data_IF_410263328519
#
_entry.id   IF_410263328519
#
_cell.length_a   1.000
_cell.length_b   1.000
_cell.length_c   1.000
_cell.angle_alpha   90.00
_cell.angle_beta   90.00
_cell.angle_gamma   90.00
#
_symmetry.space_group_name_H-M   'P 1'
#
loop_
_entity.id
_entity.type
_entity.pdbx_description
1 polymer ?
#
# COMPACT_ATOMS: atom_id res chain seq x y z
N UNK A 1 -22.18 -55.64 11.61
CA UNK A 1 -21.56 -54.73 12.54
C UNK A 1 -20.50 -53.67 12.03
N UNK A 2 -20.06 -52.84 11.46
CA UNK A 2 -19.03 -52.11 10.59
C UNK A 2 -18.94 -51.34 12.13
N UNK A 3 -17.69 -51.43 11.83
CA UNK A 3 -16.72 -50.33 13.22
C UNK A 3 -17.06 -49.11 12.99
N UNK A 4 -17.44 -47.70 13.88
CA UNK A 4 -18.02 -46.77 13.78
C UNK A 4 -17.17 -45.89 13.87
N UNK A 5 -16.36 -45.42 12.77
CA UNK A 5 -15.46 -44.63 12.07
C UNK A 5 -15.99 -43.30 13.44
N UNK A 6 -15.01 -43.27 14.64
CA UNK A 6 -15.09 -42.04 15.45
C UNK A 6 -14.43 -40.85 14.14
N UNK A 7 -15.64 -39.91 14.02
CA UNK A 7 -15.11 -38.59 13.84
C UNK A 7 -13.87 -38.29 14.63
N UNK A 8 -13.21 -38.29 14.53
CA UNK A 8 -12.17 -37.26 15.51
C UNK A 8 -11.89 -35.91 15.10
N UNK A 9 -12.58 -35.48 16.14
CA UNK A 9 -12.47 -33.59 15.66
C UNK A 9 -11.23 -33.02 15.83
N UNK A 10 -10.32 -32.89 14.47
CA UNK A 10 -8.95 -32.65 14.89
C UNK A 10 -8.74 -31.41 14.49
N UNK A 11 -9.64 -30.59 14.55
CA UNK A 11 -9.44 -29.14 15.12
C UNK A 11 -9.40 -28.84 16.22
N UNK A 12 -10.49 -29.45 16.77
CA UNK A 12 -10.53 -29.02 18.16
C UNK A 12 -9.98 -29.92 18.98
N UNK A 13 -8.72 -30.37 18.91
CA UNK A 13 -7.67 -31.07 19.35
C UNK A 13 -6.53 -30.23 19.18
N UNK A 14 -6.44 -28.89 18.14
CA UNK A 14 -5.49 -27.92 17.50
C UNK A 14 -5.13 -27.52 19.52
N UNK A 15 -3.97 -27.20 19.67
CA UNK A 15 -3.74 -25.93 20.96
C UNK A 15 -4.06 -24.71 20.50
N UNK A 16 -4.45 -23.93 21.18
CA UNK A 16 -5.28 -22.77 21.32
C UNK A 16 -4.03 -21.44 20.50
N UNK A 17 -3.09 -21.39 20.75
CA UNK A 17 -1.96 -20.70 19.74
C UNK A 17 -2.36 -20.50 18.23
N UNK A 18 -2.60 -21.95 17.92
CA UNK A 18 -2.86 -22.42 16.63
C UNK A 18 -3.95 -22.15 15.99
N UNK A 19 -5.47 -22.35 17.02
CA UNK A 19 -6.67 -22.11 16.71
C UNK A 19 -6.18 -20.40 16.11
N UNK A 20 -5.94 -19.65 17.44
CA UNK A 20 -5.63 -17.94 17.15
C UNK A 20 -5.37 -18.03 15.94
N UNK A 21 -3.79 -18.24 15.42
CA UNK A 21 -3.38 -18.11 14.24
C UNK A 21 -4.17 -18.51 13.05
N UNK A 22 -4.71 -19.54 13.33
CA UNK A 22 -5.58 -19.99 11.81
C UNK A 22 -6.67 -18.38 12.15
N UNK A 23 -7.18 -18.75 12.94
CA UNK A 23 -8.48 -17.34 12.92
C UNK A 23 -7.96 -15.99 12.56
N UNK A 24 -6.94 -15.65 12.88
CA UNK A 24 -6.07 -14.63 12.45
C UNK A 24 -5.85 -14.43 11.09
N UNK A 25 -6.27 -15.11 10.30
CA UNK A 25 -6.45 -15.19 8.65
C UNK A 25 -7.69 -14.94 8.18
N UNK A 26 -8.57 -14.74 9.07
CA UNK A 26 -10.25 -14.52 9.16
C UNK A 26 -10.75 -13.31 9.25
N UNK A 27 -11.99 -12.91 8.27
CA UNK A 27 -12.65 -11.36 8.98
C UNK A 27 -13.13 -11.38 10.19
N UNK A 28 -13.46 -10.36 11.08
CA UNK A 28 -13.88 -10.45 12.37
C UNK A 28 -15.12 -11.21 12.70
N UNK A 29 -15.98 -10.99 11.39
CA UNK A 29 -17.48 -11.59 11.23
C UNK A 29 -17.24 -12.88 11.71
N UNK A 30 -16.62 -13.52 10.66
CA UNK A 30 -15.98 -15.08 10.68
C UNK A 30 -15.46 -15.77 12.32
N UNK A 31 -14.62 -14.95 12.38
CA UNK A 31 -14.06 -15.25 13.98
C UNK A 31 -15.06 -15.34 14.97
N UNK A 32 -15.99 -14.28 15.00
CA UNK A 32 -17.05 -14.36 16.15
C UNK A 32 -17.94 -15.21 16.02
N UNK A 33 -18.37 -15.46 14.92
CA UNK A 33 -18.95 -16.93 14.29
C UNK A 33 -18.97 -18.05 14.82
N UNK A 34 -17.32 -18.41 15.09
CA UNK A 34 -16.78 -19.50 15.47
C UNK A 34 -17.52 -19.52 17.01
N UNK A 35 -17.39 -18.51 17.49
CA UNK A 35 -17.89 -18.26 19.20
C UNK A 35 -19.18 -19.77 19.60
N UNK A 36 -20.14 -19.77 18.45
CA UNK A 36 -21.24 -20.85 18.73
C UNK A 36 -20.46 -22.24 18.42
N UNK A 37 -19.32 -22.52 18.18
CA UNK A 37 -19.04 -24.15 18.09
C UNK A 37 -18.69 -24.67 19.14
N UNK A 38 -18.21 -24.13 20.49
CA UNK A 38 -18.32 -24.19 21.73
C UNK A 38 -17.49 -23.01 22.86
N UNK A 39 -17.77 -23.12 24.24
CA UNK A 39 -17.08 -22.25 24.96
C UNK A 39 -15.61 -21.46 24.79
N UNK A 40 -14.79 -22.83 24.49
CA UNK A 40 -13.27 -22.80 24.17
C UNK A 40 -13.27 -21.86 22.96
N UNK A 41 -13.79 -21.93 21.37
CA UNK A 41 -14.09 -21.05 20.81
C UNK A 41 -15.04 -19.29 20.97
N UNK A 42 -16.16 -19.60 22.11
CA UNK A 42 -15.67 -18.26 22.32
C UNK A 42 -15.04 -17.69 22.94
N UNK A 43 -14.23 -18.00 23.87
CA UNK A 43 -13.13 -18.05 24.57
C UNK A 43 -12.04 -17.01 23.81
N UNK A 44 -11.57 -17.91 22.87
CA UNK A 44 -10.65 -17.67 21.57
C UNK A 44 -10.61 -16.97 20.75
N UNK A 45 -11.77 -16.54 20.38
CA UNK A 45 -11.79 -15.40 19.45
C UNK A 45 -11.78 -13.95 20.19
N UNK A 46 -12.08 -14.08 21.42
CA UNK A 46 -11.60 -12.46 22.29
C UNK A 46 -9.59 -12.25 21.77
N UNK A 47 -9.27 -13.31 21.34
CA UNK A 47 -7.87 -13.29 22.23
C UNK A 47 -7.06 -13.22 20.26
N UNK A 48 -7.76 -13.21 19.11
CA UNK A 48 -7.17 -13.03 17.96
C UNK A 48 -7.14 -11.60 17.26
N UNK A 49 -5.50 -11.65 16.98
CA UNK A 49 -4.91 -10.66 17.15
C UNK A 49 -4.69 -9.60 15.94
N UNK A 50 -5.47 -9.91 15.31
CA UNK A 50 -6.10 -9.33 13.91
C UNK A 50 -7.93 -8.96 13.81
N UNK A 51 -8.12 -7.50 13.60
CA UNK A 51 -9.27 -6.82 13.70
C UNK A 51 -9.17 -6.44 11.92
N UNK A 52 -10.28 -7.20 11.49
CA UNK A 52 -10.76 -6.99 10.18
C UNK A 52 -12.00 -6.93 9.95
N UNK A 53 -12.46 -5.55 9.33
CA UNK A 53 -13.88 -4.89 9.52
C UNK A 53 -14.32 -4.60 8.06
N UNK A 54 -14.61 -5.33 7.35
CA UNK A 54 -15.36 -5.18 5.90
C UNK A 54 -17.07 -5.35 5.85
N UNK A 55 -17.38 -4.14 5.66
CA UNK A 55 -18.73 -4.10 5.01
C UNK A 55 -19.52 -4.51 4.20
N UNK A 56 -18.68 -5.42 3.29
CA UNK A 56 -19.19 -5.85 2.21
C UNK A 56 -20.22 -7.35 2.75
N UNK A 57 -20.12 -7.56 3.72
CA UNK A 57 -20.82 -8.74 4.51
C UNK A 57 -22.58 -8.14 5.20
N UNK A 58 -22.38 -7.03 5.08
CA UNK A 58 -23.09 -6.17 5.53
C UNK A 58 -23.95 -4.57 5.08
N UNK A 59 -24.37 -5.82 3.58
CA UNK A 59 -25.26 -4.37 2.19
C UNK A 59 -26.27 -4.11 2.64
N UNK A 60 -26.06 -2.62 2.67
CA UNK A 60 -27.49 -1.43 2.63
C UNK A 60 -27.95 -1.67 4.33
N UNK A 61 -26.64 -2.38 5.15
CA UNK A 61 -27.27 -2.38 6.53
C UNK A 61 -25.92 -1.77 7.50
N UNK A 62 -26.01 -0.35 7.36
CA UNK A 62 -24.81 0.41 7.95
C UNK A 62 -24.85 0.76 9.61
N UNK A 63 -25.72 0.56 9.84
CA UNK A 63 -26.04 0.68 11.97
C UNK A 63 -25.73 -0.87 12.33
N UNK A 64 -25.96 -1.55 11.48
CA UNK A 64 -25.56 -3.34 11.83
C UNK A 64 -24.00 -3.41 11.82
N UNK A 65 -23.54 -3.02 10.77
CA UNK A 65 -22.10 -2.69 10.56
C UNK A 65 -21.58 -2.34 11.29
N UNK A 66 -21.39 -0.70 11.71
CA UNK A 66 -20.89 0.01 12.88
C UNK A 66 -21.07 -0.32 14.37
N UNK A 67 -22.46 -1.51 14.65
CA UNK A 67 -22.83 -1.80 15.98
C UNK A 67 -21.84 -2.97 16.01
N UNK A 68 -21.53 -3.69 14.77
CA UNK A 68 -20.82 -5.17 15.10
C UNK A 68 -19.59 -4.48 15.36
N UNK A 69 -18.91 -3.75 14.59
CA UNK A 69 -17.69 -3.37 14.60
C UNK A 69 -17.85 -2.85 16.27
N UNK A 70 -17.96 -2.13 17.07
CA UNK A 70 -18.01 -1.72 18.30
C UNK A 70 -17.55 -2.77 19.13
N UNK A 71 -19.02 -3.76 18.78
CA UNK A 71 -19.19 -5.04 19.75
C UNK A 71 -17.69 -5.86 19.41
N UNK A 72 -16.94 -6.09 18.31
CA UNK A 72 -15.60 -6.19 17.99
C UNK A 72 -15.00 -5.77 18.83
N UNK A 73 -14.36 -4.47 19.02
CA UNK A 73 -13.45 -3.75 19.40
C UNK A 73 -13.77 -3.67 21.03
N UNK A 74 -14.96 -3.59 21.40
CA UNK A 74 -15.07 -3.75 22.94
C UNK A 74 -14.88 -4.65 23.41
N UNK A 75 -15.88 -6.15 23.03
CA UNK A 75 -15.22 -7.40 23.44
C UNK A 75 -13.91 -7.93 23.15
N UNK A 76 -12.73 -7.61 22.77
CA UNK A 76 -11.50 -7.90 23.16
C UNK A 76 -10.98 -7.96 24.53
N UNK A 77 -10.10 -9.13 24.58
CA UNK A 77 -9.74 -9.08 25.70
C UNK A 77 -8.01 -7.66 25.62
N UNK A 78 -8.12 -7.20 26.79
CA UNK A 78 -7.46 -6.06 27.09
C UNK A 78 -6.44 -6.19 27.02
N UNK A 79 -5.81 -6.74 27.51
CA UNK A 79 -4.31 -7.79 27.94
C UNK A 79 -4.13 -8.43 25.98
N UNK A 80 -4.44 -8.79 25.59
CA UNK A 80 -3.65 -8.74 24.00
C UNK A 80 -4.22 -7.66 23.42
N UNK A 81 -2.76 -7.63 22.11
CA UNK A 81 -2.35 -7.05 21.26
C UNK A 81 -3.62 -7.33 20.11
N UNK A 82 -3.53 -5.92 19.13
CA UNK A 82 -4.09 -5.63 18.35
C UNK A 82 -2.95 -5.49 17.02
N UNK A 83 -2.35 -6.34 16.39
CA UNK A 83 -1.44 -6.53 15.78
C UNK A 83 -1.47 -5.91 14.08
N UNK A 84 -3.03 -6.60 13.98
CA UNK A 84 -3.28 -6.17 12.66
C UNK A 84 -4.54 -5.20 12.56
N UNK A 85 -4.97 -4.34 11.91
CA UNK A 85 -6.22 -3.75 12.07
C UNK A 85 -6.64 -3.21 10.04
N UNK A 86 -7.58 -3.77 10.12
CA UNK A 86 -8.21 -3.40 8.59
C UNK A 86 -9.73 -3.12 8.78
N UNK A 87 -9.71 -1.56 7.87
CA UNK A 87 -10.98 -1.39 8.21
C UNK A 87 -11.38 -1.17 6.03
N UNK A 88 -12.39 -1.99 5.70
CA UNK A 88 -12.36 -2.04 4.06
C UNK A 88 -14.16 -1.19 3.85
N UNK A 89 -14.34 -0.37 3.48
CA UNK A 89 -15.87 -0.12 3.22
C UNK A 89 -16.21 0.47 1.55
N UNK A 90 -17.31 -0.59 1.12
CA UNK A 90 -17.80 -0.09 0.02
C UNK A 90 -18.77 0.63 -0.18
N UNK A 91 -19.41 0.91 0.78
CA UNK A 91 -20.61 2.18 1.18
C UNK A 91 -19.94 3.05 1.99
N UNK A 92 -20.94 4.21 1.91
CA UNK A 92 -20.19 5.33 2.41
C UNK A 92 -20.47 5.38 4.48
N UNK A 93 -19.37 5.53 5.01
CA UNK A 93 -19.58 5.48 6.20
C UNK A 93 -20.01 6.74 6.89
N UNK A 94 -21.07 7.27 7.68
CA UNK A 94 -21.18 8.16 8.11
C UNK A 94 -20.43 8.68 9.39
N UNK A 95 -21.03 9.64 9.98
CA UNK A 95 -20.58 10.37 11.15
C UNK A 95 -20.69 9.76 12.31
N UNK A 96 -21.70 8.78 12.41
CA UNK A 96 -21.63 7.82 13.79
C UNK A 96 -20.91 6.68 13.96
N UNK A 97 -19.78 6.76 12.51
CA UNK A 97 -18.93 5.73 13.09
C UNK A 97 -17.55 5.99 13.18
N UNK A 98 -17.01 5.96 14.49
CA UNK A 98 -15.96 6.60 15.24
C UNK A 98 -14.91 5.63 14.98
N UNK A 99 -14.46 5.79 13.29
CA UNK A 99 -13.16 5.06 13.48
C UNK A 99 -11.46 5.57 13.89
N UNK A 100 -12.07 7.20 14.62
CA UNK A 100 -10.71 6.93 15.46
C UNK A 100 -10.47 6.95 16.76
N UNK A 101 -11.56 6.40 17.46
CA UNK A 101 -11.90 5.32 18.33
C UNK A 101 -11.21 4.01 18.29
N UNK A 102 -11.81 3.35 17.09
CA UNK A 102 -11.09 2.17 16.88
C UNK A 102 -9.62 1.93 16.63
N UNK A 103 -9.33 2.83 15.90
CA UNK A 103 -7.78 2.97 15.69
C UNK A 103 -6.92 3.43 16.77
N UNK A 104 -7.50 4.15 17.34
CA UNK A 104 -6.69 4.68 18.66
C UNK A 104 -7.11 3.41 19.51
N UNK A 105 -7.81 2.72 20.13
CA UNK A 105 -7.69 1.57 20.22
C UNK A 105 -6.66 -0.07 19.73
N UNK A 106 -6.48 -0.06 18.41
CA UNK A 106 -5.35 -0.90 18.24
C UNK A 106 -4.11 -0.04 18.62
N UNK A 107 -3.84 1.51 18.59
CA UNK A 107 -2.56 2.03 18.55
C UNK A 107 -2.36 1.42 19.91
N UNK A 108 -3.46 1.76 20.82
CA UNK A 108 -2.95 1.34 22.51
C UNK A 108 -2.88 -0.15 22.94
N UNK A 109 -2.91 -1.20 21.73
CA UNK A 109 -2.67 -2.18 22.00
C UNK A 109 -1.59 -2.81 20.62
N UNK A 110 -0.53 -2.45 19.93
CA UNK A 110 0.37 -2.31 19.82
C UNK A 110 0.35 -2.56 17.98
N UNK A 111 -0.42 -1.95 17.59
CA UNK A 111 -0.32 -2.40 16.25
C UNK A 111 0.80 -2.20 15.32
N UNK A 112 0.79 -3.23 14.87
CA UNK A 112 1.88 -3.39 13.62
C UNK A 112 1.69 -3.03 12.29
N UNK A 113 0.14 -2.98 11.51
CA UNK A 113 -0.51 -3.19 10.46
C UNK A 113 -1.70 -2.71 10.38
N UNK A 114 -1.50 -1.37 9.26
CA UNK A 114 -3.19 -0.40 9.50
C UNK A 114 -3.77 -0.62 7.78
N UNK A 115 -4.29 -1.25 7.75
CA UNK A 115 -5.22 -0.62 6.20
C UNK A 115 -6.35 0.22 6.28
N UNK A 116 -6.76 1.63 5.77
CA UNK A 116 -7.70 1.82 5.30
C UNK A 116 -8.25 2.21 4.61
N UNK A 117 -9.12 1.51 3.93
CA UNK A 117 -9.68 1.61 2.77
C UNK A 117 -11.12 1.63 2.13
N UNK A 118 -11.74 2.76 2.80
CA UNK A 118 -13.02 3.36 2.51
C UNK A 118 -13.41 3.83 1.51
N UNK A 119 -14.83 4.22 1.14
CA UNK A 119 -15.82 4.40 -0.02
C UNK A 119 -15.38 5.64 0.18
N UNK A 120 -14.99 5.98 -1.35
CA UNK A 120 -14.58 7.14 -2.07
C UNK A 120 -15.27 8.31 -1.68
N UNK A 121 -16.86 7.88 -1.32
CA UNK A 121 -17.57 9.03 -0.85
C UNK A 121 -17.97 8.99 0.78
N UNK A 122 -16.96 8.81 1.35
CA UNK A 122 -16.93 8.35 2.49
C UNK A 122 -15.90 9.56 3.04
N UNK A 123 -16.26 10.64 4.18
CA UNK A 123 -15.55 11.87 4.17
C UNK A 123 -14.41 11.62 5.60
N UNK A 124 -13.95 10.68 5.26
CA UNK A 124 -13.09 9.96 6.66
C UNK A 124 -11.36 10.93 6.76
N UNK A 125 -11.02 11.20 7.62
CA UNK A 125 -9.96 12.07 8.45
C UNK A 125 -8.94 11.26 8.99
N UNK A 126 -7.86 11.43 8.64
CA UNK A 126 -6.73 10.59 8.84
C UNK A 126 -6.81 11.01 10.67
N UNK A 127 -6.66 9.97 11.79
CA UNK A 127 -6.56 10.26 12.72
C UNK A 127 -5.39 10.19 13.33
N UNK A 128 -4.65 11.45 13.66
CA UNK A 128 -3.22 12.20 14.03
C UNK A 128 -2.43 10.90 14.86
N UNK A 129 -3.28 10.00 15.40
CA UNK A 129 -2.24 9.41 16.74
C UNK A 129 -1.76 8.19 15.44
N UNK A 130 -2.07 7.79 14.23
CA UNK A 130 -1.43 6.57 13.52
C UNK A 130 -0.04 7.48 13.56
N UNK A 131 -0.09 8.45 12.89
CA UNK A 131 1.51 9.27 12.31
C UNK A 131 2.40 9.09 13.38
N UNK A 132 2.55 9.39 14.97
CA UNK A 132 2.95 8.82 15.65
C UNK A 132 3.22 7.16 16.24
N UNK A 133 3.32 6.40 15.67
CA UNK A 133 2.52 5.09 16.06
C UNK A 133 4.10 4.45 15.70
N UNK A 134 4.78 4.49 17.20
CA UNK A 134 6.07 3.58 17.00
C UNK A 134 6.35 2.10 16.62
N UNK A 135 5.20 1.11 17.00
CA UNK A 135 5.15 0.08 16.39
C UNK A 135 4.21 -0.14 15.25
N UNK A 136 4.30 0.86 14.32
CA UNK A 136 3.40 0.75 13.13
C UNK A 136 4.71 0.37 11.95
N UNK A 137 4.55 -0.36 11.49
CA UNK A 137 5.57 -1.35 10.31
C UNK A 137 4.88 -1.31 9.15
N UNK A 138 3.65 -1.26 8.72
CA UNK A 138 2.69 -1.10 7.45
C UNK A 138 1.60 -0.06 7.39
N UNK A 139 1.95 0.21 7.00
CA UNK A 139 0.61 1.73 6.51
C UNK A 139 -0.45 1.76 5.03
N UNK A 140 -1.38 1.36 5.11
CA UNK A 140 -2.07 1.78 4.04
C UNK A 140 -2.87 2.49 4.14
N UNK A 141 -3.29 3.49 2.94
CA UNK A 141 -4.13 4.71 3.33
C UNK A 141 -4.62 4.12 1.79
N UNK A 142 -6.40 4.51 1.84
CA UNK A 142 -6.80 4.98 0.24
C UNK A 142 -8.09 5.78 0.77
N UNK A 143 -8.92 6.48 -0.17
CA UNK A 143 -9.78 7.41 -0.68
C UNK A 143 -9.56 8.32 0.73
N UNK A 144 -9.27 9.00 1.67
CA UNK A 144 -9.08 9.44 3.31
C UNK A 144 -8.23 11.17 2.84
N UNK A 145 -8.58 12.16 3.89
CA UNK A 145 -8.60 13.37 3.83
C UNK A 145 -7.44 13.46 4.52
N UNK A 146 -6.85 13.84 4.60
CA UNK A 146 -5.47 14.72 5.80
C UNK A 146 -5.43 16.29 5.78
N UNK A 147 -6.03 16.49 6.71
CA UNK A 147 -6.59 18.15 6.73
C UNK A 147 -5.64 18.76 8.08
N UNK A 148 -5.03 17.97 8.69
CA UNK A 148 -4.17 18.58 10.01
C UNK A 148 -2.96 17.99 10.27
N UNK A 149 -1.78 18.03 10.09
CA UNK A 149 -0.59 17.33 10.86
C UNK A 149 -0.12 18.20 11.56
N UNK A 150 0.64 17.90 12.58
CA UNK A 150 1.45 18.44 13.70
C UNK A 150 2.89 18.01 13.98
N UNK A 151 2.85 16.39 13.83
CA UNK A 151 4.09 15.68 14.22
C UNK A 151 4.04 14.39 13.53
N UNK A 152 5.27 13.83 12.61
CA UNK A 152 5.06 12.43 12.31
C UNK A 152 6.41 11.50 12.83
N UNK A 153 6.51 10.59 13.49
CA UNK A 153 7.09 10.29 14.15
C UNK A 153 6.74 8.20 13.83
N UNK A 154 7.59 7.65 12.52
CA UNK A 154 6.91 6.42 12.47
C UNK A 154 8.48 5.75 12.46
N UNK A 155 9.39 5.31 13.39
CA UNK A 155 10.13 4.90 13.23
C UNK A 155 10.60 3.23 13.24
N UNK A 156 9.46 3.08 13.07
CA UNK A 156 9.43 1.01 12.36
C UNK A 156 8.80 0.69 11.32
N UNK A 157 8.32 2.20 10.29
CA UNK A 157 7.78 1.70 9.09
C UNK A 157 8.23 1.20 8.14
N UNK A 158 7.88 0.29 7.49
CA UNK A 158 8.85 -0.31 6.44
C UNK A 158 7.56 -0.07 4.79
N UNK A 159 6.61 -0.02 5.43
CA UNK A 159 5.51 -0.34 4.14
C UNK A 159 5.12 1.05 4.36
N UNK A 160 4.23 1.95 2.90
CA UNK A 160 3.87 2.83 2.84
C UNK A 160 3.16 2.78 1.74
N UNK A 161 2.03 2.27 1.74
CA UNK A 161 0.96 2.97 0.53
C UNK A 161 -0.35 3.84 1.05
N UNK A 162 -0.50 4.50 -0.28
CA UNK A 162 -1.17 6.03 -0.08
C UNK A 162 -1.73 5.95 -1.95
N UNK A 163 -3.34 5.51 -1.53
CA UNK A 163 -3.83 5.36 -3.09
C UNK A 163 -5.62 6.94 -3.06
N UNK A 164 -5.20 7.46 -3.64
CA UNK A 164 -6.51 8.58 -3.42
C UNK A 164 -6.26 9.71 -2.55
N UNK A 165 -5.26 9.52 -1.92
CA UNK A 165 -5.53 10.37 -0.23
C UNK A 165 -5.42 11.67 -0.94
N UNK A 166 -6.17 12.83 -0.08
CA UNK A 166 -6.13 14.30 -0.40
C UNK A 166 -5.89 14.95 0.67
N UNK A 167 -4.65 15.68 0.38
CA UNK A 167 -4.09 16.55 1.47
C UNK A 167 -4.26 18.02 1.94
N UNK A 168 -5.31 18.52 2.47
CA UNK A 168 -5.41 20.21 2.93
C UNK A 168 -4.03 20.73 2.59
N UNK A 169 -2.67 20.72 2.42
CA UNK A 169 -1.49 21.12 2.64
C UNK A 169 -0.34 20.05 2.35
N UNK A 170 0.05 20.88 1.52
CA UNK A 170 1.23 20.20 -0.12
C UNK A 170 2.43 19.75 1.31
N UNK A 171 2.90 20.43 2.26
CA UNK A 171 3.95 20.08 3.13
C UNK A 171 3.84 18.72 4.20
N UNK A 172 2.51 18.03 4.21
CA UNK A 172 1.82 17.34 4.63
C UNK A 172 2.61 15.87 4.33
N UNK A 173 2.87 15.91 2.80
CA UNK A 173 3.36 14.63 2.36
C UNK A 173 4.78 14.80 2.34
N UNK A 174 5.62 15.95 2.69
CA UNK A 174 7.06 15.82 3.21
C UNK A 174 6.95 15.87 4.58
N UNK A 175 6.23 16.51 5.42
CA UNK A 175 6.17 15.30 6.94
C UNK A 175 5.96 14.20 6.73
N UNK A 176 4.87 13.67 6.39
CA UNK A 176 5.13 11.93 5.92
C UNK A 176 6.30 11.33 5.80
N UNK A 177 6.99 11.78 4.43
CA UNK A 177 7.80 11.13 3.92
C UNK A 177 9.37 11.28 4.76
N UNK A 178 9.38 12.08 5.32
CA UNK A 178 10.30 12.90 6.79
C UNK A 178 10.25 12.05 7.82
N UNK A 179 9.09 11.73 8.45
CA UNK A 179 9.12 10.87 9.27
C UNK A 179 8.84 9.46 9.63
N UNK A 180 9.39 9.19 8.31
CA UNK A 180 9.96 7.70 8.48
C UNK A 180 10.83 7.35 7.70
N UNK A 181 11.96 7.20 8.90
CA UNK A 181 13.55 6.78 7.98
C UNK A 181 13.72 5.43 7.88
N UNK A 182 12.94 4.40 8.28
CA UNK A 182 13.27 3.02 7.47
C UNK A 182 12.31 2.16 6.59
N UNK A 183 11.45 3.18 5.79
CA UNK A 183 10.82 2.92 4.39
C UNK A 183 11.89 1.94 3.48
N UNK A 184 10.79 0.63 2.99
CA UNK A 184 11.71 0.02 1.72
C UNK A 184 10.69 -0.30 1.42
N UNK A 185 9.33 -0.10 1.34
CA UNK A 185 8.51 0.26 0.12
C UNK A 185 7.56 0.91 -0.12
N UNK A 186 7.57 1.95 -1.07
CA UNK A 186 6.50 3.07 -1.13
C UNK A 186 6.12 3.24 -1.91
N UNK A 187 4.80 3.48 -2.15
CA UNK A 187 3.76 3.08 -3.24
C UNK A 187 2.70 4.16 -2.90
N UNK A 188 2.77 4.65 -4.03
CA UNK A 188 1.50 6.38 -4.00
C UNK A 188 1.11 6.06 -5.42
N UNK A 189 -0.62 6.19 -5.39
CA UNK A 189 -1.34 6.41 -6.46
C UNK A 189 -2.14 7.45 -5.97
N UNK A 190 -2.57 7.23 -7.31
CA UNK A 190 -3.63 8.59 -7.53
C UNK A 190 -3.65 9.41 -6.84
N UNK A 191 -2.20 10.38 -6.69
CA UNK A 191 -2.15 11.32 -5.54
C UNK A 191 -2.27 12.51 -6.78
N UNK A 192 -3.48 13.21 -6.43
CA UNK A 192 -4.35 14.24 -6.83
C UNK A 192 -2.60 15.88 -6.20
N UNK A 193 -1.34 15.62 -6.60
CA UNK A 193 -0.53 16.71 -5.82
C UNK A 193 -0.13 17.45 -7.08
N UNK A 194 -0.58 18.87 -6.42
CA UNK A 194 -0.12 20.05 -7.54
C UNK A 194 1.28 20.55 -6.90
N UNK A 195 2.19 19.26 -7.09
CA UNK A 195 3.95 18.94 -6.95
C UNK A 195 5.15 20.18 -7.46
N UNK A 196 4.87 21.15 -6.15
CA UNK A 196 6.19 21.90 -6.64
C UNK A 196 6.79 21.87 -5.46
N UNK A 197 7.31 19.80 -5.28
CA UNK A 197 8.30 19.58 -4.50
C UNK A 197 9.66 20.20 -4.22
N UNK A 198 9.90 20.92 -2.70
CA UNK A 198 10.81 21.29 -2.09
C UNK A 198 11.86 20.27 -2.43
N UNK A 199 12.93 20.44 -2.37
CA UNK A 199 14.14 19.42 -2.38
C UNK A 199 13.87 18.38 -0.94
N UNK A 200 13.16 17.29 -1.04
CA UNK A 200 13.40 16.76 0.01
C UNK A 200 14.61 16.86 0.78
N UNK A 201 14.46 16.84 1.78
CA UNK A 201 16.08 17.04 2.51
C UNK A 201 15.94 15.49 3.42
N UNK A 202 15.37 14.79 3.28
CA UNK A 202 14.91 13.62 3.57
C UNK A 202 15.94 11.89 1.96
N UNK A 203 16.34 11.72 2.94
CA UNK A 203 17.07 9.92 2.34
C UNK A 203 16.53 8.81 2.32
N UNK A 204 16.03 8.50 1.95
CA UNK A 204 15.03 6.88 1.82
C UNK A 204 16.48 6.15 1.88
N UNK A 205 17.39 5.82 2.84
CA UNK A 205 18.58 5.01 3.17
C UNK A 205 18.15 3.22 2.81
N UNK A 206 16.76 2.94 3.03
CA UNK A 206 16.61 1.59 2.78
C UNK A 206 15.75 1.07 1.96
N UNK A 207 15.19 2.37 0.96
CA UNK A 207 13.99 1.91 0.21
C UNK A 207 14.51 0.85 -1.10
N UNK A 208 13.68 -0.13 -1.41
CA UNK A 208 14.30 -1.25 -2.05
C UNK A 208 13.04 -0.97 -3.06
N UNK A 209 11.66 -0.54 -2.60
CA UNK A 209 10.27 -0.66 -3.93
C UNK A 209 10.23 0.71 -3.85
N UNK A 210 9.98 1.22 -5.13
CA UNK A 210 9.04 2.48 -5.49
C UNK A 210 8.39 2.13 -6.53
N UNK A 211 6.54 2.61 -6.12
CA UNK A 211 5.39 2.28 -7.26
C UNK A 211 5.33 4.05 -6.91
N UNK A 212 4.97 4.58 -7.95
CA UNK A 212 4.03 5.95 -8.19
C UNK A 212 3.72 5.94 -9.47
N UNK A 213 2.27 5.89 -9.05
CA UNK A 213 1.05 6.57 -10.00
C UNK A 213 0.52 8.04 -9.58
N UNK A 214 0.75 8.97 -10.99
CA UNK A 214 0.72 10.46 -10.59
C UNK A 214 0.22 10.85 -11.94
N UNK A 215 -0.86 11.42 -11.67
CA UNK A 215 -1.28 12.35 -13.30
C UNK A 215 -0.54 13.13 -13.90
N UNK A 216 -0.02 13.88 -13.00
CA UNK A 216 0.63 15.08 -13.57
C UNK A 216 2.63 14.83 -13.19
N UNK A 217 3.27 14.12 -12.84
CA UNK A 217 4.39 13.70 -12.70
C UNK A 217 5.52 14.71 -13.26
N UNK A 218 5.73 15.77 -13.03
CA UNK A 218 6.70 16.58 -13.84
C UNK A 218 8.42 15.33 -13.54
N UNK A 219 8.98 15.43 -14.36
CA UNK A 219 10.05 14.60 -14.39
C UNK A 219 11.05 14.98 -13.41
N UNK A 220 11.62 16.01 -13.46
CA UNK A 220 12.08 16.50 -12.52
C UNK A 220 11.73 16.39 -10.72
N UNK A 221 11.09 16.13 -10.65
CA UNK A 221 10.38 15.29 -9.11
C UNK A 221 10.87 13.68 -9.13
N UNK A 222 10.31 12.84 -10.29
CA UNK A 222 10.99 11.43 -9.80
C UNK A 222 12.53 11.54 -10.10
N UNK A 223 13.10 12.65 -10.74
CA UNK A 223 14.65 12.60 -10.79
C UNK A 223 14.98 13.02 -9.28
N UNK A 224 14.67 13.81 -8.66
CA UNK A 224 14.97 13.96 -6.91
C UNK A 224 14.18 12.86 -6.28
N UNK A 225 13.13 12.37 -6.26
CA UNK A 225 13.01 10.80 -5.40
C UNK A 225 14.14 10.21 -5.61
N UNK A 226 14.77 9.76 -6.96
CA UNK A 226 15.24 9.00 -7.63
C UNK A 226 16.83 9.25 -6.81
N UNK A 227 17.11 10.60 -7.15
CA UNK A 227 18.37 10.98 -6.12
C UNK A 227 18.19 10.61 -4.81
N UNK A 228 17.29 10.43 -4.30
CA UNK A 228 16.91 9.95 -2.78
C UNK A 228 17.21 9.45 -2.16
N UNK A 229 16.83 7.75 -3.26
CA UNK A 229 16.82 6.41 -2.71
C UNK A 229 18.27 6.24 -3.70
N UNK A 230 18.97 5.68 -2.27
CA UNK A 230 20.45 5.47 -3.01
C UNK A 230 20.36 3.98 -3.38
N UNK A 231 19.36 2.96 -2.67
CA UNK A 231 19.82 1.48 -2.63
C UNK A 231 17.93 0.96 -3.45
N UNK A 232 17.50 1.86 -4.53
CA UNK A 232 16.27 1.65 -5.08
C UNK A 232 16.49 0.33 -6.12
N UNK A 233 15.83 -0.57 -5.91
CA UNK A 233 16.18 -1.71 -7.06
C UNK A 233 14.71 -2.19 -7.60
N UNK A 234 13.82 -1.86 -7.56
CA UNK A 234 12.43 -2.15 -8.12
C UNK A 234 11.71 -0.78 -8.28
N UNK A 235 11.56 0.00 -9.40
CA UNK A 235 10.51 1.14 -10.31
C UNK A 235 9.69 0.80 -10.82
N UNK A 236 8.46 1.15 -10.17
CA UNK A 236 7.01 0.67 -10.93
C UNK A 236 6.26 1.91 -11.12
N UNK A 237 6.18 2.55 -12.17
CA UNK A 237 5.41 3.65 -13.05
C UNK A 237 4.37 3.80 -13.84
N UNK A 238 3.13 3.93 -13.06
CA UNK A 238 2.17 4.31 -13.64
C UNK A 238 1.41 5.59 -14.43
N UNK A 239 1.15 6.12 -15.72
CA UNK A 239 1.90 7.37 -16.18
C UNK A 239 0.59 7.91 -17.01
N UNK A 240 0.14 9.03 -17.07
CA UNK A 240 -0.76 9.47 -18.04
C UNK A 240 0.11 10.69 -19.14
N UNK A 241 1.06 11.48 -18.07
CA UNK A 241 1.46 12.46 -19.13
C UNK A 241 2.84 13.08 -18.22
N UNK A 242 4.02 12.38 -19.32
CA UNK A 242 5.44 13.37 -18.81
C UNK A 242 5.57 14.91 -19.38
N UNK A 243 6.20 15.52 -18.33
CA UNK A 243 6.38 16.55 -18.87
C UNK A 243 7.57 16.63 -20.06
N UNK A 244 7.74 18.04 -20.68
CA UNK A 244 8.73 18.37 -21.72
C UNK A 244 9.55 18.19 -22.03
N UNK A 245 10.78 17.71 -20.37
CA UNK A 245 12.15 18.14 -20.21
C UNK A 245 12.83 17.09 -19.88
N UNK A 246 13.84 16.53 -20.67
CA UNK A 246 14.52 15.47 -20.82
C UNK A 246 15.98 15.21 -18.95
N UNK A 247 16.14 14.36 -18.60
CA UNK A 247 16.78 14.15 -17.46
C UNK A 247 18.25 14.59 -18.34
N UNK A 248 19.33 15.50 -17.76
CA UNK A 248 21.09 15.11 -17.98
C UNK A 248 21.66 14.23 -17.17
N UNK A 249 21.11 13.97 -15.96
CA UNK A 249 21.94 12.98 -15.21
C UNK A 249 21.07 11.98 -14.86
N UNK A 250 21.90 11.11 -14.72
CA UNK A 250 21.92 9.62 -13.84
C UNK A 250 21.68 9.64 -12.42
N UNK A 251 20.62 9.50 -12.05
CA UNK A 251 20.78 9.20 -10.48
C UNK A 251 21.66 7.67 -10.30
N UNK A 252 22.05 8.15 -9.04
CA UNK A 252 23.26 6.81 -8.78
C UNK A 252 22.55 5.66 -8.46
N UNK A 253 21.08 5.11 -8.22
CA UNK A 253 20.27 4.59 -7.84
C UNK A 253 20.25 3.32 -8.93
N UNK A 254 19.91 4.13 -10.37
CA UNK A 254 19.29 3.77 -11.01
C UNK A 254 20.31 2.99 -12.08
N UNK A 255 21.85 3.66 -12.43
CA UNK A 255 22.74 2.99 -12.62
C UNK A 255 23.45 1.63 -11.92
N UNK A 256 23.54 1.61 -10.45
CA UNK A 256 24.26 0.55 -9.16
C UNK A 256 23.28 -0.28 -8.99
N UNK A 257 21.91 -0.17 -9.14
CA UNK A 257 20.94 -1.47 -8.49
C UNK A 257 19.75 -1.26 -8.60
N UNK A 258 19.47 -0.65 -9.41
CA UNK A 258 18.20 -0.72 -9.92
C UNK A 258 18.15 -2.29 -11.01
N UNK A 259 17.03 -3.25 -10.71
CA UNK A 259 16.87 -5.23 -11.16
C UNK A 259 15.66 -4.84 -11.42
N UNK A 260 14.95 -4.19 -11.22
CA UNK A 260 13.36 -4.14 -12.06
C UNK A 260 12.59 -2.55 -12.30
N UNK A 261 11.95 -2.73 -13.58
CA UNK A 261 11.28 -1.39 -14.28
C UNK A 261 10.38 -2.11 -14.58
N UNK A 262 9.11 -1.24 -14.35
CA UNK A 262 7.74 -1.18 -14.63
C UNK A 262 7.03 -0.30 -14.99
N UNK A 263 7.05 0.20 -16.43
CA UNK A 263 6.12 0.96 -16.87
C UNK A 263 4.41 0.64 -17.54
N UNK A 264 3.68 1.34 -16.65
CA UNK A 264 2.24 1.23 -16.72
C UNK A 264 1.42 1.92 -17.74
N UNK A 265 0.36 1.95 -18.89
CA UNK A 265 -0.20 2.97 -19.21
C UNK A 265 0.64 3.85 -19.96
N UNK A 266 1.30 3.18 -21.29
CA UNK A 266 2.41 3.44 -21.65
C UNK A 266 1.43 3.88 -23.25
N UNK A 267 1.78 5.44 -23.43
CA UNK A 267 0.64 5.73 -24.44
C UNK A 267 1.68 5.66 -25.53
N UNK A 268 3.20 5.75 -25.80
CA UNK A 268 4.60 5.79 -26.82
C UNK A 268 4.83 7.08 -27.35
N UNK A 269 4.32 8.66 -26.44
CA UNK A 269 4.69 9.65 -26.91
C UNK A 269 6.15 9.40 -27.02
N UNK A 270 6.63 10.43 -27.69
CA UNK A 270 8.32 10.40 -28.03
C UNK A 270 9.30 10.39 -26.53
N UNK A 271 8.18 11.41 -25.73
CA UNK A 271 9.01 11.48 -24.39
C UNK A 271 8.79 10.40 -23.32
N UNK A 272 7.86 9.30 -23.72
CA UNK A 272 7.70 8.00 -23.41
C UNK A 272 8.80 6.82 -23.45
N UNK A 273 9.04 6.69 -25.08
CA UNK A 273 10.02 6.10 -25.44
C UNK A 273 11.35 6.74 -25.03
N UNK A 274 11.43 8.13 -24.82
CA UNK A 274 12.70 8.43 -24.72
C UNK A 274 13.03 8.47 -23.23
N UNK A 275 12.13 8.16 -22.18
CA UNK A 275 12.19 7.67 -21.02
C UNK A 275 12.75 6.28 -20.43
N UNK A 276 11.93 5.58 -21.60
CA UNK A 276 12.27 3.77 -21.53
C UNK A 276 13.66 3.67 -22.03
N UNK A 277 14.16 4.56 -23.11
CA UNK A 277 15.33 4.58 -23.28
C UNK A 277 16.30 4.88 -22.82
N UNK A 278 16.41 6.19 -21.93
CA UNK A 278 16.93 6.52 -20.70
C UNK A 278 17.03 5.53 -19.75
N UNK A 279 16.57 4.60 -18.76
CA UNK A 279 16.76 3.58 -18.36
C UNK A 279 17.56 2.74 -18.97
N UNK A 280 17.31 1.94 -20.27
CA UNK A 280 17.60 0.61 -20.74
C UNK A 280 19.29 1.10 -21.49
N UNK A 281 19.51 2.54 -20.97
CA UNK A 281 20.76 3.27 -21.57
C UNK A 281 21.84 3.44 -20.45
N UNK A 282 20.70 3.59 -18.94
CA UNK A 282 21.76 3.58 -17.98
C UNK A 282 21.47 2.56 -16.67
N UNK A 283 20.81 1.85 -17.12
CA UNK A 283 20.80 0.61 -15.82
C UNK A 283 21.31 -0.56 -15.71
N UNK A 284 22.82 -0.06 -15.34
CA UNK A 284 23.25 -1.54 -15.78
C UNK A 284 23.30 -2.51 -15.30
N UNK A 285 22.77 -2.95 -14.02
CA UNK A 285 22.52 -4.65 -13.50
C UNK A 285 20.94 -4.75 -13.90
N UNK A 286 20.05 -3.89 -14.47
CA UNK A 286 19.05 -4.47 -14.78
C UNK A 286 18.49 -5.87 -15.45
N UNK A 287 17.49 -6.55 -14.90
CA UNK A 287 17.13 -7.99 -15.29
C UNK A 287 16.07 -7.80 -15.89
N UNK A 288 14.60 -7.04 -15.48
CA UNK A 288 13.55 -6.85 -16.07
C UNK A 288 13.15 -5.30 -16.59
N UNK A 289 12.89 -5.13 -17.68
CA UNK A 289 12.05 -4.42 -17.78
C UNK A 289 10.92 -4.80 -18.54
N UNK A 290 9.48 -4.05 -18.38
CA UNK A 290 8.27 -4.37 -18.05
C UNK A 290 7.72 -2.96 -19.13
N UNK A 291 7.36 -2.75 -20.02
CA UNK A 291 6.39 -1.99 -20.81
C UNK A 291 4.83 -2.21 -21.04
N UNK A 292 3.79 -1.91 -20.32
CA UNK A 292 2.03 -2.13 -20.15
C UNK A 292 1.96 -0.60 -20.97
N UNK A 293 1.79 -1.51 -22.56
CA UNK A 293 0.57 -0.35 -23.10
C UNK A 293 -0.54 -0.09 -22.38
N UNK A 294 -1.15 1.22 -23.11
CA UNK A 294 -2.44 1.78 -22.52
C UNK A 294 -3.25 1.04 -23.44
N UNK A 295 -4.75 0.39 -22.47
CA UNK A 295 -5.62 0.16 -22.88
C UNK A 295 -6.39 0.81 -24.41
N UNK A 296 -6.26 1.99 -24.39
CA UNK A 296 -6.71 2.68 -25.84
C UNK A 296 -5.22 2.83 -27.25
N UNK A 297 -3.74 1.87 -27.20
CA UNK A 297 -3.23 1.43 -28.03
C UNK A 297 -3.22 0.87 -29.01
N UNK A 298 -3.42 1.10 -30.29
CA UNK A 298 -3.62 0.18 -31.42
C UNK A 298 -2.19 -0.73 -31.41
N UNK A 299 -2.68 -2.12 -32.23
CA UNK A 299 -1.90 -3.08 -32.43
C UNK A 299 -0.49 -2.05 -33.47
N UNK A 300 -1.28 -1.25 -34.01
CA UNK A 300 0.13 -0.47 -35.11
C UNK A 300 1.07 0.29 -34.05
N UNK A 301 0.27 0.96 -32.93
CA UNK A 301 1.29 2.19 -32.13
C UNK A 301 2.08 1.31 -31.28
N UNK A 302 1.34 0.01 -30.89
CA UNK A 302 2.24 -0.80 -29.91
C UNK A 302 3.51 -1.22 -30.97
N UNK A 303 3.47 -1.56 -31.69
CA UNK A 303 4.16 -2.03 -33.05
C UNK A 303 5.72 -0.79 -33.19
N UNK A 304 4.99 0.23 -33.59
CA UNK A 304 5.93 1.62 -33.56
C UNK A 304 6.52 1.81 -32.67
N UNK A 305 6.18 1.59 -31.46
CA UNK A 305 6.85 2.03 -30.01
C UNK A 305 7.74 1.03 -30.00
N UNK A 306 7.70 -0.51 -29.99
CA UNK A 306 8.35 -1.72 -29.91
C UNK A 306 9.68 -1.80 -30.66
N UNK A 307 9.39 -1.05 -32.09
CA UNK A 307 10.44 -0.71 -33.31
C UNK A 307 11.05 0.41 -32.91
N UNK A 308 10.57 1.45 -32.36
CA UNK A 308 11.62 2.56 -31.64
C UNK A 308 12.42 2.07 -30.45
N UNK A 309 11.53 1.28 -29.79
CA UNK A 309 12.77 0.74 -28.66
C UNK A 309 13.47 -0.21 -28.52
N UNK A 310 13.21 -1.19 -29.26
CA UNK A 310 13.87 -2.64 -29.77
C UNK A 310 15.21 -2.06 -30.45
N UNK A 311 15.71 -0.79 -30.83
CA UNK A 311 16.61 -0.54 -31.93
C UNK A 311 17.66 -0.30 -31.27
N UNK A 312 17.59 0.04 -29.63
CA UNK A 312 18.25 1.05 -28.97
C UNK A 312 19.29 -0.09 -28.15
N UNK A 313 20.97 0.29 -28.13
CA UNK A 313 21.28 -1.02 -27.35
C UNK A 313 21.32 0.05 -25.99
N UNK A 314 21.09 -1.78 -25.15
CA UNK A 314 20.50 -1.78 -23.73
C UNK A 314 22.30 -1.91 -23.06
N UNK A 315 22.50 -1.14 -22.00
CA UNK A 315 23.61 -1.57 -21.34
C UNK A 315 23.75 -2.85 -20.49
N UNK A 316 22.52 -2.98 -19.90
CA UNK A 316 22.47 -4.25 -19.38
C UNK A 316 22.25 -5.73 -20.57
N UNK A 317 23.52 -6.14 -20.63
CA UNK A 317 23.11 -7.21 -21.59
C UNK A 317 22.00 -8.52 -21.48
N UNK A 318 21.46 -8.71 -19.71
CA UNK A 318 21.31 -10.08 -19.68
C UNK A 318 19.95 -9.29 -18.84
N UNK A 319 19.27 -8.27 -19.28
CA UNK A 319 18.16 -7.50 -18.98
C UNK A 319 17.26 -8.06 -20.53
N UNK A 320 16.21 -9.49 -19.66
CA UNK A 320 14.75 -9.13 -19.82
C UNK A 320 13.95 -8.06 -20.48
N UNK A 321 13.33 -8.03 -21.72
CA UNK A 321 12.66 -6.96 -22.10
C UNK A 321 11.32 -7.83 -22.76
N UNK A 322 10.08 -7.00 -21.85
CA UNK A 322 8.64 -7.99 -21.86
C UNK A 322 7.74 -6.57 -22.59
N UNK A 323 6.92 -6.81 -23.16
CA UNK A 323 5.86 -5.34 -24.21
C UNK A 323 4.54 -6.17 -24.21
N UNK A 324 4.00 -5.74 -23.37
CA UNK A 324 2.09 -6.23 -22.81
C UNK A 324 1.36 -5.29 -23.54
#
# INVERSE_FOLDING_TARGET
MAPAISRVDRISALPDQILVHILSFLESKMVAATSILSSRWRDLWHSVPTVDLDDALFPDEEELFVRFAYAVILSRDVMQPILNFRLKSEYSLSAQCDVELWLNTAIQRKVERIELSPSIYSKIKLPFGILTCATLVVLKLANLTVDSISTVHLPALQTLYMDGVKFAKREYVDMILSGCPNIEDLQIESLKLYLKFRPLAVTFGNLIHMQFSVYDCIWWLLLRLLNSCPLLQILELRKDRLSRYYPKTVPGCLSSHLRACTIDNFYGADMDIQFAIYILQNACVLKKMIICCSSSSTKRDRFEILKKISKVTRISTTCEFLFE
#
